data_IF_623726136230
#
_entry.id   IF_623726136230
#
_cell.length_a   1.000
_cell.length_b   1.000
_cell.length_c   1.000
_cell.angle_alpha   90.00
_cell.angle_beta   90.00
_cell.angle_gamma   90.00
#
_symmetry.space_group_name_H-M   'P 1'
#
loop_
_entity.id
_entity.type
_entity.pdbx_description
1 polymer ?
#
# COMPACT_ATOMS: atom_id res chain seq x y z
N UNK A 1 -1.71 -6.52 5.54
CA UNK A 1 -0.07 -6.30 5.20
C UNK A 1 -0.19 -4.61 5.54
N UNK A 2 0.13 -4.56 6.77
CA UNK A 2 0.63 -3.14 7.72
C UNK A 2 2.15 -2.35 7.19
N UNK A 3 2.04 -1.49 6.73
CA UNK A 3 4.00 -0.79 6.89
C UNK A 3 3.01 0.57 7.12
N UNK A 4 4.88 0.95 8.11
CA UNK A 4 4.89 2.25 8.24
C UNK A 4 5.38 2.61 7.50
N UNK A 5 5.88 4.17 6.86
CA UNK A 5 6.59 5.13 6.29
C UNK A 5 7.24 6.48 6.90
N UNK A 6 8.19 6.80 7.18
CA UNK A 6 8.51 7.87 8.09
C UNK A 6 9.45 8.81 7.70
N UNK A 7 9.35 9.96 7.50
CA UNK A 7 10.06 11.27 6.83
C UNK A 7 10.23 12.43 7.61
N UNK A 8 10.86 13.19 7.64
CA UNK A 8 10.93 14.59 8.35
C UNK A 8 9.20 14.81 8.45
N UNK A 9 8.95 15.43 9.36
CA UNK A 9 7.60 16.30 9.86
C UNK A 9 6.49 14.97 9.99
N UNK A 10 6.69 13.82 9.67
CA UNK A 10 5.52 12.86 9.47
C UNK A 10 5.71 11.70 9.35
N UNK A 11 4.92 10.87 9.72
CA UNK A 11 4.85 9.06 10.11
C UNK A 11 4.01 9.02 9.50
N UNK A 12 3.24 7.72 8.58
CA UNK A 12 2.37 7.32 8.25
C UNK A 12 2.33 5.88 8.48
N UNK A 13 1.16 5.50 9.29
CA UNK A 13 0.74 3.87 9.18
C UNK A 13 -0.34 3.41 8.43
N UNK A 14 -0.12 2.35 7.43
CA UNK A 14 -1.50 2.18 6.38
C UNK A 14 -1.61 0.81 6.73
N UNK A 15 -2.51 0.53 6.60
CA UNK A 15 -3.72 -0.76 6.83
C UNK A 15 -4.07 -1.35 5.80
N UNK A 16 -3.49 -2.28 5.22
CA UNK A 16 -4.36 -2.76 3.52
C UNK A 16 -5.27 -4.00 3.96
N UNK A 17 -5.41 -4.36 5.54
CA UNK A 17 -6.53 -5.23 5.84
C UNK A 17 -6.11 -6.63 5.26
N UNK A 18 -5.39 -7.28 5.12
CA UNK A 18 -4.52 -8.62 5.01
C UNK A 18 -5.29 -9.35 5.99
N UNK A 19 -6.19 -9.91 6.00
CA UNK A 19 -7.04 -10.94 7.04
C UNK A 19 -8.09 -10.16 8.09
N UNK A 20 -8.52 -9.12 7.48
CA UNK A 20 -9.76 -8.28 7.75
C UNK A 20 -10.15 -6.90 7.17
N UNK A 21 -11.15 -6.68 7.38
CA UNK A 21 -11.59 -5.03 6.50
C UNK A 21 -11.50 -4.02 6.97
N UNK A 22 -10.26 -4.09 6.78
CA UNK A 22 -9.64 -2.86 7.57
C UNK A 22 -8.83 -1.99 6.54
N UNK A 23 -8.96 -0.86 5.70
CA UNK A 23 -8.58 0.05 4.69
C UNK A 23 -8.08 1.05 4.99
N UNK A 24 -7.13 1.41 5.97
CA UNK A 24 -7.42 2.77 6.67
C UNK A 24 -5.77 3.05 7.01
N UNK A 25 -5.46 4.20 6.62
CA UNK A 25 -3.90 5.11 7.24
C UNK A 25 -4.43 6.17 7.82
N UNK A 26 -3.45 5.97 9.02
CA UNK A 26 -3.18 6.94 10.06
C UNK A 26 -1.88 7.61 9.68
N UNK A 27 -2.11 9.05 9.61
CA UNK A 27 -0.62 9.74 9.55
C UNK A 27 -0.62 10.92 10.89
N UNK A 28 0.13 10.94 11.50
CA UNK A 28 1.32 11.62 12.19
C UNK A 28 1.85 12.80 12.37
N UNK A 29 1.52 13.90 12.84
CA UNK A 29 2.32 15.27 12.10
C UNK A 29 2.69 15.89 13.12
N UNK A 30 4.13 16.22 12.84
CA UNK A 30 5.12 16.48 13.97
C UNK A 30 5.11 18.19 13.88
N UNK A 31 4.69 19.14 14.29
CA UNK A 31 3.57 20.42 15.03
C UNK A 31 5.70 20.95 15.59
N UNK A 32 6.52 19.69 15.54
CA UNK A 32 7.98 20.96 16.55
C UNK A 32 8.65 21.07 15.17
N UNK A 33 9.53 22.11 15.50
CA UNK A 33 11.03 22.08 14.64
C UNK A 33 11.65 20.60 13.71
N UNK A 34 12.34 20.88 13.34
CA UNK A 34 13.45 19.83 12.89
C UNK A 34 13.77 18.85 14.03
N UNK A 35 13.39 17.86 14.44
CA UNK A 35 14.66 17.41 15.27
C UNK A 35 14.81 15.70 15.12
N UNK A 36 15.64 15.38 15.45
CA UNK A 36 15.87 14.20 15.02
C UNK A 36 15.29 12.96 15.66
N UNK A 37 15.04 12.86 16.86
CA UNK A 37 13.74 12.54 18.19
C UNK A 37 12.92 12.83 19.16
N UNK A 38 11.99 12.46 19.22
CA UNK A 38 10.71 12.86 19.71
C UNK A 38 11.03 12.46 21.05
N UNK A 39 11.88 11.75 21.85
CA UNK A 39 12.20 11.49 22.70
C UNK A 39 12.92 12.95 23.35
N UNK A 40 13.77 13.30 22.69
CA UNK A 40 14.70 14.35 23.26
C UNK A 40 14.29 16.18 22.96
N UNK A 41 13.34 16.05 22.71
CA UNK A 41 12.62 17.85 22.06
C UNK A 41 11.45 18.23 23.05
N UNK A 42 10.63 16.99 24.14
CA UNK A 42 9.64 17.69 24.88
C UNK A 42 8.60 17.67 23.91
N UNK A 43 6.75 17.56 24.28
CA UNK A 43 6.06 17.17 23.64
C UNK A 43 5.21 18.33 22.55
N UNK A 44 6.51 18.69 21.39
CA UNK A 44 5.68 19.36 20.22
C UNK A 44 4.14 18.18 20.02
N UNK A 45 3.02 18.93 19.95
CA UNK A 45 1.41 18.29 19.61
C UNK A 45 1.70 17.49 18.59
N UNK A 46 0.93 16.70 18.43
CA UNK A 46 1.20 15.27 17.33
C UNK A 46 -0.45 16.06 16.48
N UNK A 47 -0.23 16.19 15.31
CA UNK A 47 -1.72 16.57 14.45
C UNK A 47 -2.07 14.95 14.08
N UNK A 48 -3.15 14.10 14.12
CA UNK A 48 -3.43 13.02 13.62
C UNK A 48 -4.97 12.91 12.40
N UNK A 49 -4.13 12.70 11.50
CA UNK A 49 -5.50 12.31 10.45
C UNK A 49 -5.24 10.52 10.08
N UNK A 50 -6.72 10.51 10.37
CA UNK A 50 -7.35 8.99 9.75
C UNK A 50 -8.13 9.16 8.50
N UNK A 51 -7.64 8.42 7.40
CA UNK A 51 -8.08 8.31 6.07
C UNK A 51 -8.68 7.07 6.17
N UNK A 52 -10.08 6.77 5.49
CA UNK A 52 -11.08 5.87 5.27
C UNK A 52 -10.31 5.68 3.73
N UNK A 53 -9.70 4.45 3.38
CA UNK A 53 -10.01 3.94 2.11
C UNK A 53 -11.07 3.80 1.43
N UNK A 54 -11.94 3.31 1.77
CA UNK A 54 -13.10 3.21 1.54
C UNK A 54 -14.03 4.35 0.73
N UNK A 55 -13.72 5.42 1.72
CA UNK A 55 -14.12 6.87 1.61
C UNK A 55 -13.37 7.02 0.38
N UNK A 56 -11.84 6.99 0.16
CA UNK A 56 -11.34 7.05 -0.91
C UNK A 56 -11.53 6.94 -2.17
N UNK A 57 -11.74 5.74 -2.16
CA UNK A 57 -12.33 4.46 -3.72
C UNK A 57 -13.58 5.13 -3.97
N UNK A 58 -14.62 5.71 -2.87
CA UNK A 58 -15.64 6.16 -3.77
C UNK A 58 -16.80 5.14 -3.01
N UNK A 59 -16.12 3.73 -2.58
CA UNK A 59 -17.00 2.72 -2.75
C UNK A 59 -16.51 1.38 -1.84
N UNK A 60 -17.32 1.07 -1.12
CA UNK A 60 -16.94 -0.54 -0.04
C UNK A 60 -17.23 -1.47 -0.61
N UNK A 61 -17.19 -1.51 -2.61
CA UNK A 61 -16.68 -3.10 -3.21
C UNK A 61 -15.65 -3.35 -2.79
N UNK A 62 -15.30 -4.53 -2.17
CA UNK A 62 -13.89 -5.17 -1.77
C UNK A 62 -13.08 -4.86 -3.64
N UNK A 63 -13.41 -5.47 -4.45
CA UNK A 63 -12.68 -5.34 -5.37
C UNK A 63 -12.59 -3.54 -6.09
N UNK A 64 -13.12 -2.87 -5.52
CA UNK A 64 -12.65 -1.31 -5.38
C UNK A 64 -11.33 -0.60 -5.05
N UNK A 65 -11.40 -0.89 -3.86
CA UNK A 65 -10.69 -0.76 -2.37
C UNK A 65 -9.75 -1.49 -2.41
N UNK A 66 -9.52 -2.91 -2.56
CA UNK A 66 -8.52 -3.73 -2.31
C UNK A 66 -8.17 -4.70 -3.29
N UNK A 67 -8.97 -4.70 -4.56
CA UNK A 67 -8.57 -5.83 -5.90
C UNK A 67 -8.26 -4.95 -6.46
N UNK A 68 -7.52 -6.17 -7.30
CA UNK A 68 -6.67 -5.85 -8.72
C UNK A 68 -7.13 -4.69 -9.71
N UNK A 69 -8.21 -3.93 -9.21
CA UNK A 69 -8.97 -3.48 -10.57
C UNK A 69 -8.41 -2.46 -11.27
N UNK A 70 -7.24 -1.98 -11.19
CA UNK A 70 -6.36 -1.22 -11.67
C UNK A 70 -6.16 -2.08 -13.25
N UNK A 71 -5.25 -3.08 -12.68
CA UNK A 71 -4.73 -4.35 -13.13
C UNK A 71 -5.88 -4.96 -14.20
N UNK A 72 -7.34 -5.04 -13.85
CA UNK A 72 -8.04 -6.05 -14.19
C UNK A 72 -8.50 -4.82 -15.57
N UNK A 73 -8.56 -3.31 -15.39
CA UNK A 73 -8.65 -2.25 -16.36
C UNK A 73 -7.59 -2.32 -17.46
N UNK A 74 -6.83 -2.42 -17.39
CA UNK A 74 -5.46 -2.33 -17.84
C UNK A 74 -5.45 -3.73 -18.96
N UNK A 75 -5.84 -4.57 -18.07
CA UNK A 75 -5.68 -6.01 -18.90
C UNK A 75 -6.66 -6.46 -20.20
N UNK A 76 -7.90 -5.41 -19.88
CA UNK A 76 -9.07 -5.47 -20.79
C UNK A 76 -8.87 -4.01 -21.90
N UNK A 77 -8.19 -2.74 -21.38
CA UNK A 77 -7.68 -1.98 -22.30
C UNK A 77 -6.72 -2.95 -23.56
N UNK A 78 -5.19 -3.45 -22.58
CA UNK A 78 -4.71 -3.87 -23.71
C UNK A 78 -4.88 -4.94 -24.36
N UNK A 79 -6.14 -5.67 -24.08
CA UNK A 79 -7.02 -6.43 -24.96
C UNK A 79 -7.33 -5.59 -26.43
N UNK A 80 -8.14 -4.85 -26.24
CA UNK A 80 -8.65 -3.78 -26.86
C UNK A 80 -7.86 -2.78 -27.91
N UNK A 81 -6.47 -2.33 -27.11
CA UNK A 81 -5.96 -1.65 -28.22
C UNK A 81 -4.52 -2.18 -28.62
N UNK A 82 -4.28 -3.39 -28.04
CA UNK A 82 -3.38 -4.41 -28.77
C UNK A 82 -1.93 -4.16 -28.05
N UNK A 83 -2.09 -3.55 -27.16
CA UNK A 83 -1.13 -3.20 -26.53
C UNK A 83 -0.82 -4.05 -25.15
N UNK A 84 0.84 -4.16 -24.29
CA UNK A 84 0.98 -5.24 -23.20
C UNK A 84 1.08 -5.11 -22.59
N UNK A 85 -0.06 -5.56 -21.72
CA UNK A 85 -0.52 -5.06 -20.09
C UNK A 85 0.81 -4.57 -18.88
N UNK A 86 0.53 -4.04 -17.81
CA UNK A 86 1.16 -3.52 -16.77
C UNK A 86 1.76 -5.25 -16.90
N UNK A 87 1.10 -6.26 -16.32
CA UNK A 87 1.58 -7.53 -15.61
C UNK A 87 1.39 -8.53 -16.95
N UNK A 88 2.30 -9.06 -17.13
CA UNK A 88 2.44 -9.97 -18.48
C UNK A 88 2.37 -11.86 -17.88
N UNK A 89 1.90 -12.53 -18.46
CA UNK A 89 2.11 -13.99 -18.28
C UNK A 89 4.03 -14.18 -17.97
N UNK A 90 4.73 -13.86 -18.53
CA UNK A 90 6.35 -13.87 -18.35
C UNK A 90 6.10 -13.43 -17.21
N UNK A 91 6.32 -12.39 -16.35
CA UNK A 91 6.42 -11.79 -14.95
C UNK A 91 5.72 -12.56 -13.93
N UNK A 92 4.39 -13.10 -14.42
CA UNK A 92 3.78 -14.33 -13.39
C UNK A 92 4.69 -15.17 -13.87
N UNK A 93 5.15 -15.84 -14.18
CA UNK A 93 6.31 -17.10 -14.37
C UNK A 93 7.27 -16.86 -13.56
N UNK A 94 8.00 -15.77 -13.67
CA UNK A 94 9.49 -15.26 -13.19
C UNK A 94 8.59 -15.41 -11.59
N UNK A 95 7.50 -15.30 -10.92
CA UNK A 95 6.82 -14.92 -9.58
C UNK A 95 6.62 -16.59 -9.11
N UNK A 96 6.05 -17.38 -9.96
CA UNK A 96 5.91 -19.15 -9.58
C UNK A 96 7.70 -20.01 -9.95
N UNK A 97 8.42 -19.24 -10.65
CA UNK A 97 9.83 -20.01 -10.35
C UNK A 97 10.46 -19.65 -9.28
N UNK A 98 10.52 -18.18 -8.61
CA UNK A 98 10.26 -17.78 -6.87
C UNK A 98 10.25 -18.19 -6.20
N UNK A 99 8.39 -18.80 -6.27
CA UNK A 99 7.95 -19.79 -5.60
C UNK A 99 8.76 -21.30 -5.15
N UNK A 100 8.94 -21.62 -6.27
CA UNK A 100 9.34 -22.84 -6.45
C UNK A 100 10.92 -22.89 -5.88
N UNK A 101 11.58 -22.02 -6.03
CA UNK A 101 12.65 -21.56 -5.17
C UNK A 101 12.66 -21.65 -3.86
N UNK A 102 11.50 -20.76 -3.02
CA UNK A 102 11.28 -20.50 -1.83
C UNK A 102 10.86 -22.05 -1.58
N UNK A 103 10.21 -22.54 -1.51
CA UNK A 103 9.57 -24.09 -1.64
C UNK A 103 11.13 -25.32 -1.24
N UNK A 104 11.80 -24.93 -2.20
CA UNK A 104 12.71 -25.94 -2.81
C UNK A 104 14.01 -25.37 -1.33
N UNK A 105 14.28 -24.31 -0.48
CA UNK A 105 14.98 -23.78 0.17
C UNK A 105 16.63 -23.73 -0.63
N UNK A 106 16.36 -22.84 -2.06
CA UNK A 106 16.93 -22.99 -3.04
C UNK A 106 17.45 -21.50 -2.99
N UNK A 107 17.18 -20.24 -1.94
CA UNK A 107 17.44 -19.40 -2.05
C UNK A 107 18.78 -19.12 -1.11
#
# INVERSE_FOLDING_TARGET
>A
HTFGVHGPGASAYISLGFGGAECEATILYNKGGAMYSLASGGVGGVDREVLDGKAIAGSSAFHVYYGYKQENEDFINAIQTGTVPLCTVEDAAQSMELTEKLLTNVI
#
